data_IF_052147582071
#
_entry.id   IF_052147582071
#
_cell.length_a   1.000
_cell.length_b   1.000
_cell.length_c   1.000
_cell.angle_alpha   90.00
_cell.angle_beta   90.00
_cell.angle_gamma   90.00
#
_symmetry.space_group_name_H-M   'P 1'
#
loop_
_entity.id
_entity.type
_entity.pdbx_description
1 polymer ?
#
# COMPACT_ATOMS: atom_id res chain seq x y z
N UNK A 1 -48.09 -5.57 -44.84
CA UNK A 1 -48.04 -3.95 -44.40
C UNK A 1 -47.44 -4.43 -43.02
N UNK A 2 -45.89 -3.53 -43.61
CA UNK A 2 -44.90 -2.81 -42.12
C UNK A 2 -46.00 -2.45 -40.97
N UNK A 3 -45.70 -2.63 -39.67
CA UNK A 3 -45.29 -1.86 -38.81
C UNK A 3 -44.58 -1.94 -37.86
N UNK A 4 -43.47 -1.38 -37.53
CA UNK A 4 -41.75 -1.34 -37.13
C UNK A 4 -42.38 -1.93 -35.36
N UNK A 5 -41.17 -2.66 -35.21
CA UNK A 5 -41.01 -3.52 -33.56
C UNK A 5 -39.57 -2.33 -34.05
N UNK A 6 -40.34 -1.44 -32.87
CA UNK A 6 -39.23 -0.33 -32.10
C UNK A 6 -38.15 -0.60 -31.57
N UNK A 7 -36.98 -0.93 -31.93
CA UNK A 7 -35.93 -1.79 -31.46
C UNK A 7 -35.11 -0.27 -30.18
N UNK A 8 -35.84 -0.71 -29.18
CA UNK A 8 -35.61 0.53 -27.86
C UNK A 8 -34.30 -0.88 -27.21
N UNK A 9 -32.79 -0.07 -27.64
CA UNK A 9 -31.59 -0.29 -27.32
C UNK A 9 -31.71 -0.77 -25.70
N UNK A 10 -31.80 -1.53 -24.89
CA UNK A 10 -31.37 -1.63 -23.71
C UNK A 10 -30.18 -1.16 -23.38
N UNK A 11 -29.81 0.41 -22.96
CA UNK A 11 -28.65 0.26 -22.59
C UNK A 11 -28.37 -0.43 -21.02
N UNK A 12 -27.38 -0.92 -20.51
CA UNK A 12 -27.62 -1.81 -19.48
C UNK A 12 -27.48 -0.69 -18.22
N UNK A 13 -28.32 -0.46 -17.25
CA UNK A 13 -28.28 0.09 -16.09
C UNK A 13 -27.15 -0.62 -15.40
N UNK A 14 -25.85 -0.27 -15.41
CA UNK A 14 -25.14 -0.10 -14.35
C UNK A 14 -25.84 -0.01 -13.29
N UNK A 15 -25.81 -0.98 -11.78
CA UNK A 15 -26.78 -0.48 -10.71
C UNK A 15 -25.27 0.50 -10.32
N UNK A 16 -26.04 1.23 -9.27
CA UNK A 16 -24.62 2.43 -8.52
C UNK A 16 -24.30 1.72 -7.59
N UNK A 17 -24.50 0.79 -6.99
CA UNK A 17 -23.41 -0.41 -6.28
C UNK A 17 -22.25 -0.67 -7.00
N UNK A 18 -22.39 -1.32 -8.18
CA UNK A 18 -21.23 -1.72 -9.32
C UNK A 18 -20.28 -0.47 -9.81
N UNK A 19 -20.72 0.61 -9.86
CA UNK A 19 -20.03 1.59 -10.18
C UNK A 19 -18.94 2.05 -8.96
N UNK A 20 -19.29 1.92 -7.49
CA UNK A 20 -18.41 1.69 -6.36
C UNK A 20 -17.45 0.89 -6.55
N UNK A 21 -17.44 -0.09 -6.71
CA UNK A 21 -16.42 -1.69 -6.75
C UNK A 21 -15.79 -1.08 -8.21
N UNK A 22 -16.46 -0.85 -9.02
CA UNK A 22 -15.15 -0.10 -10.31
C UNK A 22 -14.75 0.86 -10.08
N UNK A 23 -15.32 1.68 -9.51
CA UNK A 23 -14.29 3.27 -8.58
C UNK A 23 -13.15 2.70 -8.10
N UNK A 24 -13.44 1.81 -7.39
CA UNK A 24 -12.84 1.55 -6.08
C UNK A 24 -11.11 -0.02 -6.70
N UNK A 25 -11.86 -0.49 -7.87
CA UNK A 25 -10.81 -1.17 -8.56
C UNK A 25 -10.26 -0.31 -9.49
N UNK A 26 -10.73 0.69 -9.85
CA UNK A 26 -9.58 1.67 -10.73
C UNK A 26 -9.09 2.74 -9.90
N UNK A 27 -9.50 2.41 -9.06
CA UNK A 27 -8.43 3.40 -7.52
C UNK A 27 -7.05 3.01 -7.38
N UNK A 28 -7.38 1.70 -7.07
CA UNK A 28 -6.35 0.50 -6.30
C UNK A 28 -4.97 -0.24 -6.74
N UNK A 29 -5.80 0.11 -8.13
CA UNK A 29 -4.83 -0.82 -9.67
C UNK A 29 -3.63 -0.44 -9.84
N UNK A 30 -3.63 0.69 -10.01
CA UNK A 30 -2.13 1.75 -9.82
C UNK A 30 -1.30 1.35 -8.82
N UNK A 31 -1.82 1.45 -7.53
CA UNK A 31 -1.09 1.17 -6.56
C UNK A 31 -0.53 -0.17 -6.24
N UNK A 32 -1.43 -1.45 -7.26
CA UNK A 32 -0.96 -2.62 -6.83
C UNK A 32 0.51 -2.61 -7.95
N UNK A 33 -0.02 -1.89 -9.17
CA UNK A 33 0.66 -2.10 -10.25
C UNK A 33 2.68 -1.81 -9.56
N UNK A 34 2.49 -0.95 -8.99
CA UNK A 34 3.39 0.03 -8.44
C UNK A 34 4.21 -1.20 -7.44
N UNK A 35 3.35 -1.70 -6.64
CA UNK A 35 3.95 -2.37 -6.01
C UNK A 35 4.18 -4.05 -6.29
N UNK A 36 3.31 -4.43 -7.38
CA UNK A 36 4.51 -5.76 -8.00
C UNK A 36 5.51 -5.06 -9.11
N UNK A 37 5.65 -3.86 -9.67
CA UNK A 37 6.59 -3.68 -10.41
C UNK A 37 7.62 -3.56 -9.16
N UNK A 38 7.61 -3.14 -8.27
CA UNK A 38 8.95 -3.18 -7.32
C UNK A 38 9.27 -4.61 -6.47
N UNK A 39 8.14 -5.11 -6.29
CA UNK A 39 8.48 -6.78 -5.62
C UNK A 39 9.78 -7.70 -6.20
N UNK A 40 10.64 -7.47 -7.51
CA UNK A 40 11.67 -8.25 -7.75
C UNK A 40 11.45 -9.61 -7.83
N UNK A 41 10.55 -10.11 -7.92
CA UNK A 41 9.62 -11.37 -8.07
C UNK A 41 10.34 -12.36 -9.33
N UNK A 42 10.92 -12.96 -9.46
CA UNK A 42 11.31 -13.40 -10.88
C UNK A 42 10.30 -14.31 -11.94
N UNK A 43 9.62 -15.19 -11.07
CA UNK A 43 8.16 -15.51 -11.82
C UNK A 43 7.43 -14.58 -12.35
N UNK A 44 6.97 -13.24 -11.66
CA UNK A 44 6.13 -12.33 -11.76
C UNK A 44 6.76 -11.49 -13.42
N UNK A 45 7.91 -11.54 -13.95
CA UNK A 45 8.91 -11.11 -15.04
C UNK A 45 7.74 -11.39 -16.17
N UNK A 46 6.75 -10.33 -16.93
CA UNK A 46 6.23 -10.21 -17.66
C UNK A 46 4.56 -10.52 -17.65
N UNK A 47 4.35 -11.00 -16.78
CA UNK A 47 2.92 -11.16 -16.21
C UNK A 47 2.42 -10.14 -15.03
N UNK A 48 3.39 -9.07 -14.76
CA UNK A 48 3.15 -8.11 -13.82
C UNK A 48 1.38 -7.16 -13.82
N UNK A 49 1.53 -7.01 -14.95
CA UNK A 49 0.31 -6.79 -15.56
C UNK A 49 -0.95 -7.36 -14.89
N UNK A 50 -1.34 -8.97 -14.93
CA UNK A 50 -2.29 -9.99 -14.59
C UNK A 50 -2.28 -10.15 -13.37
N UNK A 51 -1.12 -9.89 -12.56
CA UNK A 51 -0.67 -9.85 -11.54
C UNK A 51 -0.90 -8.76 -10.63
N UNK A 52 -1.29 -8.01 -11.20
CA UNK A 52 -1.62 -6.68 -10.49
C UNK A 52 -3.36 -6.63 -10.28
N UNK A 53 -3.76 -7.00 -12.05
CA UNK A 53 -5.41 -7.15 -12.26
C UNK A 53 -6.20 -8.49 -10.95
N UNK A 54 -5.37 -9.47 -10.82
CA UNK A 54 -5.45 -10.32 -9.75
C UNK A 54 -5.59 -10.01 -8.16
N UNK A 55 -4.83 -9.24 -7.79
CA UNK A 55 -4.40 -8.64 -6.37
C UNK A 55 -5.15 -7.52 -5.98
N UNK A 56 -6.04 -6.47 -7.64
CA UNK A 56 -6.50 -5.74 -7.16
C UNK A 56 -8.11 -6.07 -7.17
N UNK A 57 -8.51 -6.86 -8.03
CA UNK A 57 -9.82 -7.69 -8.50
C UNK A 57 -10.01 -8.99 -7.01
N UNK A 58 -9.02 -9.36 -6.37
CA UNK A 58 -9.11 -10.38 -5.08
C UNK A 58 -9.61 -9.31 -3.92
N UNK A 59 -9.01 -7.94 -3.94
CA UNK A 59 -9.07 -7.52 -2.84
C UNK A 59 -10.21 -6.72 -2.66
N UNK A 60 -10.80 -6.53 -3.99
CA UNK A 60 -12.47 -5.83 -4.02
C UNK A 60 -13.41 -6.97 -3.68
N UNK A 61 -13.53 -7.60 -4.38
CA UNK A 61 -14.18 -8.96 -3.89
C UNK A 61 -14.01 -9.14 -2.04
N UNK A 62 -13.24 -9.38 -1.78
CA UNK A 62 -13.01 -9.61 -0.31
C UNK A 62 -13.50 -8.17 0.51
N UNK A 63 -13.65 -7.15 -0.11
CA UNK A 63 -14.16 -6.29 0.40
C UNK A 63 -15.72 -5.98 0.29
N UNK A 64 -16.07 -6.15 -0.76
CA UNK A 64 -17.29 -6.14 -0.86
C UNK A 64 -18.17 -7.89 -0.27
N UNK A 65 -17.53 -8.49 0.36
CA UNK A 65 -17.95 -9.78 0.81
C UNK A 65 -17.93 -9.09 2.24
N UNK A 66 -16.62 -8.55 2.81
CA UNK A 66 -16.31 -7.80 4.29
C UNK A 66 -18.09 -6.70 4.74
N UNK A 67 -17.89 -6.51 3.43
CA UNK A 67 -19.46 -5.53 3.29
C UNK A 67 -20.39 -5.64 3.54
N UNK A 68 -21.17 -6.52 2.88
CA UNK A 68 -21.97 -7.20 2.84
C UNK A 68 -22.11 -8.40 4.37
N UNK A 69 -21.35 -8.73 4.95
CA UNK A 69 -20.92 -9.15 6.39
C UNK A 69 -21.28 -7.98 7.22
N UNK A 70 -20.61 -7.23 7.15
CA UNK A 70 -21.20 -5.73 8.33
C UNK A 70 -22.63 -5.15 7.90
N UNK A 71 -22.56 -5.05 7.19
CA UNK A 71 -24.49 -4.85 6.58
C UNK A 71 -25.18 -5.71 7.76
N UNK A 72 -24.90 -7.12 7.63
CA UNK A 72 -25.81 -8.37 8.25
C UNK A 72 -25.55 -7.86 9.64
N UNK A 73 -24.24 -7.15 10.25
CA UNK A 73 -23.82 -6.92 11.80
C UNK A 73 -22.82 -8.32 11.93
N UNK A 74 -22.38 -9.02 11.15
CA UNK A 74 -21.73 -9.96 11.74
C UNK A 74 -20.09 -9.40 12.01
N UNK A 75 -19.52 -8.29 11.76
CA UNK A 75 -18.36 -7.78 11.71
C UNK A 75 -18.29 -6.51 11.83
N UNK A 76 -17.43 -5.71 12.17
CA UNK A 76 -17.56 -4.37 12.58
C UNK A 76 -17.56 -3.37 11.35
N UNK A 77 -18.52 -2.20 11.67
CA UNK A 77 -19.04 -1.69 10.52
C UNK A 77 -17.50 -1.01 9.97
N UNK A 78 -17.79 -0.90 8.95
CA UNK A 78 -16.96 -0.40 7.59
C UNK A 78 -16.77 1.05 8.03
N UNK A 79 -16.31 2.05 8.31
CA UNK A 79 -15.53 3.09 8.35
C UNK A 79 -14.93 3.89 7.54
N UNK A 80 -14.10 3.03 6.33
CA UNK A 80 -13.52 3.55 5.09
C UNK A 80 -13.51 2.60 3.98
N UNK A 81 -13.75 2.28 3.25
CA UNK A 81 -14.12 1.23 1.91
C UNK A 81 -12.64 1.04 1.44
N UNK A 82 -12.13 2.25 0.85
CA UNK A 82 -10.60 2.24 0.80
C UNK A 82 -9.62 2.04 1.33
N UNK A 83 -9.59 2.18 2.40
CA UNK A 83 -8.67 1.86 3.46
C UNK A 83 -8.68 0.44 4.04
N UNK A 84 -9.96 -0.16 3.98
CA UNK A 84 -9.46 -1.75 4.46
C UNK A 84 -9.69 -2.52 2.83
N UNK A 85 -9.90 -1.81 1.63
CA UNK A 85 -9.67 -2.45 0.41
C UNK A 85 -8.10 -2.38 -0.09
N UNK A 86 -7.48 -1.31 0.76
CA UNK A 86 -6.21 -1.58 0.57
C UNK A 86 -5.37 -2.47 1.30
N UNK A 87 -6.20 -2.40 2.70
CA UNK A 87 -5.16 -3.71 3.38
C UNK A 87 -5.41 -4.30 3.31
N UNK A 88 -6.52 -5.14 2.62
CA UNK A 88 -6.96 -6.73 2.10
C UNK A 88 -5.61 -6.73 1.02
N UNK A 89 -5.48 -5.96 0.21
CA UNK A 89 -4.41 -5.61 -1.09
C UNK A 89 -3.29 -5.91 -0.45
N UNK A 90 -2.82 -5.31 0.20
CA UNK A 90 -1.37 -5.34 0.95
C UNK A 90 -1.06 -6.98 1.48
N UNK A 91 -1.83 -7.01 1.92
CA UNK A 91 -1.73 -8.65 2.86
C UNK A 91 -2.13 -9.78 1.59
N UNK A 92 -2.48 -9.27 0.61
CA UNK A 92 -3.06 -11.07 -0.32
C UNK A 92 -1.48 -10.42 -1.01
N UNK A 93 -1.38 -9.12 -1.61
CA UNK A 93 0.28 -8.90 -2.30
C UNK A 93 1.31 -9.96 -1.37
N UNK A 94 1.52 -9.10 -0.22
CA UNK A 94 2.50 -10.22 1.13
C UNK A 94 2.32 -11.24 1.06
N UNK A 95 1.11 -12.27 0.96
CA UNK A 95 1.13 -13.76 1.12
C UNK A 95 1.73 -13.99 -0.59
N UNK A 96 1.19 -13.60 -1.38
CA UNK A 96 1.65 -14.44 -2.90
C UNK A 96 2.68 -14.01 -3.45
N UNK A 97 3.57 -12.84 -2.71
CA UNK A 97 4.57 -12.38 -2.90
C UNK A 97 5.86 -13.82 -2.09
N UNK A 98 5.49 -14.04 -0.77
CA UNK A 98 6.00 -14.95 0.05
C UNK A 98 5.58 -16.40 -0.76
N UNK A 99 4.87 -16.51 -1.22
CA UNK A 99 4.46 -17.90 -1.75
C UNK A 99 5.49 -17.84 -3.22
N UNK A 100 5.23 -16.99 -3.81
CA UNK A 100 6.30 -17.25 -5.40
C UNK A 100 7.49 -17.22 -5.39
N UNK A 101 8.24 -16.21 -4.26
CA UNK A 101 9.10 -16.45 -4.07
C UNK A 101 10.17 -17.90 -2.84
N UNK A 102 8.97 -18.13 -2.37
CA UNK A 102 9.40 -19.43 -1.77
C UNK A 102 9.91 -21.01 -3.05
N UNK A 103 8.45 -20.54 -4.06
CA UNK A 103 8.67 -21.43 -5.19
C UNK A 103 9.98 -21.29 -6.47
N UNK A 104 10.82 -20.27 -6.35
CA UNK A 104 12.26 -20.42 -6.95
C UNK A 104 13.11 -21.04 -6.38
N UNK A 105 13.06 -21.38 -4.84
CA UNK A 105 13.82 -21.87 -3.99
C UNK A 105 13.75 -23.59 -4.21
N UNK A 106 14.18 -24.23 -5.49
CA UNK A 106 14.27 -25.37 -5.26
C UNK A 106 16.00 -26.03 -6.11
N UNK A 107 16.58 -25.46 -5.70
CA UNK A 107 18.40 -25.91 -6.59
C UNK A 107 19.58 -25.09 -5.53
N UNK A 108 19.49 -25.16 -4.59
CA UNK A 108 20.84 -24.78 -4.20
C UNK A 108 20.76 -25.76 -2.28
N UNK A 109 20.95 -26.66 -2.88
CA UNK A 109 21.58 -27.71 -1.77
C UNK A 109 22.41 -26.88 -0.53
N UNK A 110 22.20 -26.94 0.73
CA UNK A 110 22.77 -26.02 1.71
C UNK A 110 23.61 -24.74 2.08
N UNK A 111 22.48 -24.44 2.84
CA UNK A 111 23.37 -22.86 3.48
C UNK A 111 22.79 -21.86 2.96
N UNK A 112 21.41 -21.38 3.76
CA UNK A 112 21.08 -20.00 4.14
C UNK A 112 19.79 -20.13 4.72
N UNK A 113 20.03 -19.98 6.33
CA UNK A 113 18.93 -20.37 7.15
C UNK A 113 18.33 -18.95 7.02
N UNK A 114 17.04 -19.38 6.98
CA UNK A 114 15.54 -18.72 7.15
C UNK A 114 15.68 -17.35 7.68
N UNK A 115 15.55 -16.59 6.76
CA UNK A 115 14.90 -15.23 7.21
C UNK A 115 13.37 -15.16 7.85
N UNK A 116 13.22 -15.39 9.04
CA UNK A 116 11.90 -15.99 9.49
C UNK A 116 10.99 -14.30 9.37
N UNK A 117 9.98 -14.66 8.08
CA UNK A 117 9.17 -13.81 8.02
C UNK A 117 7.78 -14.74 8.99
N UNK A 118 7.53 -14.30 10.08
CA UNK A 118 6.65 -14.05 10.97
C UNK A 118 4.97 -14.64 10.48
N UNK A 119 5.54 -16.26 10.42
CA UNK A 119 4.45 -17.25 10.27
C UNK A 119 4.35 -17.95 11.83
N UNK A 120 3.55 -18.04 12.55
CA UNK A 120 3.67 -18.64 13.50
C UNK A 120 4.19 -19.94 13.81
N UNK A 121 5.15 -20.33 14.22
CA UNK A 121 5.91 -21.27 14.00
C UNK A 121 7.36 -21.08 14.79
N UNK A 122 7.41 -21.38 15.56
CA UNK A 122 9.03 -21.28 16.69
C UNK A 122 9.80 -20.66 16.21
N UNK A 123 9.49 -19.24 16.33
CA UNK A 123 10.24 -17.73 15.74
C UNK A 123 11.42 -17.78 16.98
N UNK A 124 12.76 -17.89 16.57
CA UNK A 124 13.96 -17.66 16.84
C UNK A 124 13.81 -16.15 17.44
N UNK A 125 14.37 -15.90 18.94
CA UNK A 125 14.32 -14.85 19.32
C UNK A 125 15.36 -13.61 18.75
N UNK A 126 16.78 -14.47 18.37
CA UNK A 126 17.66 -13.47 17.74
C UNK A 126 17.35 -13.34 16.51
N UNK A 127 16.86 -14.11 15.82
CA UNK A 127 16.28 -13.10 14.12
C UNK A 127 15.49 -12.27 14.41
N UNK A 128 14.62 -12.47 15.23
CA UNK A 128 12.93 -11.26 15.42
C UNK A 128 14.31 -10.26 16.10
N UNK A 129 15.42 -10.05 16.86
CA UNK A 129 15.93 -9.48 17.53
C UNK A 129 16.79 -8.79 16.16
N UNK A 130 17.63 -9.33 15.96
CA UNK A 130 18.27 -8.77 14.35
C UNK A 130 17.41 -8.27 12.88
N UNK A 131 16.21 -8.58 12.71
CA UNK A 131 15.02 -7.66 12.24
C UNK A 131 14.34 -6.87 12.54
N UNK A 132 14.30 -6.80 13.64
CA UNK A 132 13.87 -5.33 14.77
C UNK A 132 14.76 -4.31 14.25
N UNK A 133 16.41 -5.05 14.64
CA UNK A 133 17.58 -4.11 14.70
C UNK A 133 17.94 -3.47 13.23
N UNK A 134 17.81 -3.98 12.27
CA UNK A 134 17.76 -3.86 10.66
C UNK A 134 16.52 -2.63 10.08
N UNK A 135 15.48 -3.16 10.78
CA UNK A 135 14.25 -2.53 10.31
C UNK A 135 14.17 -1.34 11.25
N UNK A 136 14.92 -0.77 12.93
CA UNK A 136 15.60 0.47 13.60
C UNK A 136 16.33 1.30 12.63
N UNK A 137 17.00 0.43 12.11
CA UNK A 137 18.53 1.38 11.32
C UNK A 137 17.72 1.58 9.94
N UNK A 138 17.07 1.23 9.07
CA UNK A 138 16.57 1.52 7.82
C UNK A 138 16.00 2.69 7.99
N UNK A 139 15.06 2.93 9.25
CA UNK A 139 14.07 3.89 9.73
C UNK A 139 14.90 5.55 10.38
N UNK A 140 15.74 5.04 11.13
CA UNK A 140 16.93 6.25 11.37
C UNK A 140 17.46 6.65 10.53
N UNK A 141 17.89 5.75 9.32
CA UNK A 141 18.62 5.79 7.35
C UNK A 141 17.81 7.12 7.07
N UNK A 142 16.54 6.59 7.23
CA UNK A 142 15.56 7.14 6.51
C UNK A 142 15.02 8.37 7.31
N UNK A 143 15.07 8.73 8.40
CA UNK A 143 14.76 10.00 8.83
C UNK A 143 15.84 11.01 8.92
N UNK A 144 17.18 10.65 8.57
CA UNK A 144 18.36 11.19 8.50
C UNK A 144 18.35 12.14 6.66
N UNK A 145 17.66 10.81 5.73
CA UNK A 145 17.68 10.74 4.28
C UNK A 145 16.65 12.70 4.49
N UNK A 146 15.51 12.51 5.07
CA UNK A 146 14.48 13.32 4.96
C UNK A 146 14.77 14.73 5.42
N UNK A 147 15.67 14.50 6.76
CA UNK A 147 15.80 15.96 7.11
C UNK A 147 16.87 17.05 6.45
N UNK A 148 17.26 16.19 5.47
CA UNK A 148 18.44 16.58 4.56
C UNK A 148 17.66 17.16 3.48
N UNK A 149 16.45 16.39 3.07
CA UNK A 149 15.45 17.02 1.60
C UNK A 149 15.04 18.57 1.62
N UNK A 150 15.42 19.32 0.51
CA UNK A 150 14.35 20.41 0.38
C UNK A 150 13.14 20.83 0.49
N UNK A 151 12.86 21.82 1.56
CA UNK A 151 11.71 22.29 2.50
C UNK A 151 10.62 21.69 2.11
N UNK A 152 10.06 22.08 0.50
CA UNK A 152 9.14 21.82 0.16
C UNK A 152 8.58 20.07 -0.16
N UNK A 153 9.76 20.06 -0.57
CA UNK A 153 9.56 18.00 -0.90
C UNK A 153 9.70 17.80 0.41
N UNK A 154 10.53 18.08 1.55
CA UNK A 154 10.28 17.42 3.03
C UNK A 154 8.88 17.88 3.55
N UNK A 155 8.63 18.91 3.30
CA UNK A 155 7.06 19.43 3.69
C UNK A 155 5.93 18.35 3.02
N UNK A 156 6.04 18.09 1.97
CA UNK A 156 5.18 17.41 1.23
C UNK A 156 5.02 15.63 1.48
N UNK A 157 6.88 15.44 1.53
CA UNK A 157 6.39 14.11 2.36
C UNK A 157 5.91 13.89 3.92
N UNK A 158 6.41 14.94 4.67
CA UNK A 158 5.79 14.72 6.06
C UNK A 158 4.35 14.97 5.85
N UNK A 159 3.44 15.29 5.46
CA UNK A 159 2.66 15.70 5.42
C UNK A 159 1.67 14.42 4.87
N UNK A 160 2.11 14.09 3.76
CA UNK A 160 1.81 12.82 3.39
C UNK A 160 2.17 11.40 4.54
N UNK A 161 2.95 11.50 4.67
CA UNK A 161 3.29 10.47 6.18
C UNK A 161 2.60 11.10 7.84
N UNK A 162 2.18 12.22 7.93
CA UNK A 162 1.52 12.55 8.74
C UNK A 162 0.16 12.52 8.48
N UNK A 163 -0.60 12.47 7.37
CA UNK A 163 -2.29 12.03 7.11
C UNK A 163 -2.19 10.51 7.03
N UNK A 164 -0.62 9.65 6.97
CA UNK A 164 -1.01 8.13 6.52
C UNK A 164 -0.79 7.52 8.01
N UNK A 165 -0.44 8.62 8.94
CA UNK A 165 -0.15 7.69 10.51
C UNK A 165 -0.99 8.21 11.34
N UNK A 166 -1.44 6.93 11.82
CA UNK A 166 -2.20 7.06 13.39
C UNK A 166 -1.74 6.97 14.49
N UNK A 167 -1.85 8.33 14.68
CA UNK A 167 -0.81 9.09 16.31
C UNK A 167 -1.24 8.13 17.47
N UNK A 168 -1.51 6.82 17.65
CA UNK A 168 -1.87 6.12 18.82
C UNK A 168 -1.04 6.76 20.20
N UNK A 169 -1.42 6.50 21.34
CA UNK A 169 -0.67 6.52 22.70
C UNK A 169 0.82 6.62 22.49
N UNK A 170 1.30 5.87 22.18
CA UNK A 170 2.47 5.32 21.84
C UNK A 170 3.28 5.54 20.49
N UNK A 171 4.32 6.56 20.76
CA UNK A 171 5.49 7.01 19.06
C UNK A 171 5.99 5.72 18.81
N UNK A 172 5.27 6.20 17.08
CA UNK A 172 5.78 4.91 16.22
C UNK A 172 7.86 5.33 16.32
N UNK A 173 7.93 3.78 16.05
CA UNK A 173 9.37 4.08 15.64
C UNK A 173 9.84 5.12 14.09
N UNK A 174 9.02 5.10 13.39
CA UNK A 174 9.11 6.18 12.68
C UNK A 174 9.41 7.53 13.04
N UNK A 175 8.09 7.74 13.97
CA UNK A 175 7.92 8.72 14.86
C UNK A 175 9.49 9.23 15.64
N UNK A 176 10.01 7.95 16.33
CA UNK A 176 10.80 8.54 17.63
C UNK A 176 12.29 9.04 16.39
N UNK A 177 12.25 8.68 15.35
CA UNK A 177 13.42 8.76 14.71
C UNK A 177 13.18 9.98 13.89
N UNK A 178 12.40 10.08 13.45
CA UNK A 178 12.07 11.94 12.82
C UNK A 178 11.86 12.90 13.71
N UNK A 179 12.04 12.62 15.17
CA UNK A 179 11.99 13.47 16.34
C UNK A 179 13.89 13.61 16.48
N UNK A 180 14.62 12.47 16.88
CA UNK A 180 16.01 12.72 16.47
C UNK A 180 16.32 13.70 15.87
N UNK A 181 15.84 13.62 14.68
CA UNK A 181 15.96 14.69 13.93
C UNK A 181 15.72 15.70 13.90
N UNK A 182 14.90 16.38 14.82
CA UNK A 182 14.18 17.53 15.01
C UNK A 182 12.88 17.96 14.81
N UNK A 183 12.39 16.67 13.81
CA UNK A 183 11.04 16.59 13.18
C UNK A 183 10.08 16.62 13.82
N UNK A 184 9.11 16.99 14.27
CA UNK A 184 7.91 16.40 15.42
C UNK A 184 6.64 16.09 13.91
N UNK A 185 6.77 14.90 13.30
CA UNK A 185 5.38 14.63 12.53
C UNK A 185 4.07 15.07 12.70
N UNK A 186 3.58 15.55 13.99
CA UNK A 186 2.70 15.72 14.23
C UNK A 186 2.35 17.35 13.77
N UNK A 187 3.63 18.06 13.99
CA UNK A 187 3.42 19.69 13.56
C UNK A 187 2.84 19.65 11.61
N UNK A 188 2.78 18.28 11.02
CA UNK A 188 2.80 18.29 9.77
C UNK A 188 1.13 17.38 8.95
N UNK A 189 0.32 17.45 10.32
CA UNK A 189 -0.91 16.83 9.83
C UNK A 189 -1.60 17.75 9.33
N UNK A 190 -1.79 17.75 8.32
CA UNK A 190 -2.68 19.11 7.32
C UNK A 190 -3.68 18.61 6.21
N UNK A 191 -4.80 19.13 6.21
CA UNK A 191 -6.12 18.79 5.42
C UNK A 191 -5.05 19.06 4.45
N UNK A 192 -5.37 18.02 3.15
CA UNK A 192 -4.61 18.08 1.77
C UNK A 192 -5.76 19.28 1.32
N UNK A 193 -4.76 20.43 0.14
CA UNK A 193 -5.65 21.29 -0.69
C UNK A 193 -6.35 21.14 -1.48
N UNK A 194 -7.67 21.64 -0.88
CA UNK A 194 -8.91 21.93 -1.80
C UNK A 194 -8.88 22.20 -3.44
N UNK A 195 -7.89 22.88 -3.55
CA UNK A 195 -7.98 23.40 -4.85
C UNK A 195 -6.72 22.60 -5.96
N UNK A 196 -7.29 22.37 -7.13
CA UNK A 196 -6.86 21.39 -7.75
C UNK A 196 -5.10 21.78 -8.30
N UNK A 197 -5.26 23.25 -8.72
CA UNK A 197 -3.62 23.58 -9.24
C UNK A 197 -2.76 23.27 -7.58
N UNK A 198 -3.16 23.68 -6.66
CA UNK A 198 -2.26 23.15 -5.28
C UNK A 198 -1.99 21.55 -5.04
N UNK A 199 -3.14 20.89 -5.67
CA UNK A 199 -2.61 19.36 -5.82
C UNK A 199 -2.11 19.10 -6.59
N UNK A 200 -1.88 19.44 -7.53
CA UNK A 200 -0.90 18.84 -8.98
C UNK A 200 0.52 19.21 -8.35
N UNK A 201 0.67 20.55 -7.80
CA UNK A 201 1.90 21.10 -7.13
C UNK A 201 2.57 19.66 -6.11
N UNK A 202 1.95 19.94 -5.03
CA UNK A 202 1.67 18.87 -4.17
C UNK A 202 2.40 17.25 -4.45
N UNK A 203 1.52 17.01 -5.21
CA UNK A 203 1.82 15.74 -5.81
C UNK A 203 3.02 15.50 -6.28
N UNK A 204 3.70 16.55 -7.50
CA UNK A 204 5.11 16.13 -7.98
C UNK A 204 5.96 16.33 -6.66
N UNK A 205 5.85 17.42 -5.54
CA UNK A 205 6.88 17.03 -4.85
C UNK A 205 6.87 16.14 -3.92
N UNK A 206 5.45 15.41 -4.04
CA UNK A 206 5.70 14.29 -2.96
C UNK A 206 6.56 13.07 -3.78
N UNK A 207 6.13 12.88 -5.37
CA UNK A 207 6.61 11.73 -5.97
C UNK A 207 8.28 12.07 -6.22
N UNK A 208 8.96 13.35 -6.27
CA UNK A 208 10.26 13.62 -6.43
C UNK A 208 10.71 13.15 -4.80
N UNK A 209 9.98 13.61 -3.72
CA UNK A 209 10.26 13.06 -2.28
C UNK A 209 10.48 11.25 -2.22
N UNK A 210 9.54 10.78 -2.45
CA UNK A 210 9.80 9.45 -2.04
C UNK A 210 10.93 8.44 -3.58
N UNK A 211 10.55 9.46 -4.46
CA UNK A 211 12.58 8.82 -5.80
C UNK A 211 13.64 9.01 -4.80
N UNK A 212 13.60 10.31 -4.48
CA UNK A 212 14.81 10.35 -3.45
C UNK A 212 15.35 10.11 -2.36
N UNK A 213 14.42 9.71 -1.23
CA UNK A 213 14.42 8.84 -0.10
C UNK A 213 14.88 7.01 -0.38
N UNK A 214 14.24 6.80 -1.64
CA UNK A 214 14.21 5.20 -2.08
C UNK A 214 15.87 5.02 -2.81
N UNK A 215 17.02 6.15 -3.48
CA UNK A 215 17.81 6.55 -3.72
C UNK A 215 18.79 6.67 -2.14
N UNK A 216 18.28 7.25 -1.59
CA UNK A 216 18.94 7.56 -0.14
C UNK A 216 19.23 6.40 1.04
N UNK A 217 18.42 5.52 0.64
CA UNK A 217 17.89 4.60 1.72
C UNK A 217 18.12 2.77 1.10
N UNK A 218 18.21 2.81 -0.14
CA UNK A 218 18.88 2.10 -1.12
C UNK A 218 20.08 1.88 -1.14
N UNK A 219 21.15 1.59 0.12
CA UNK A 219 22.76 1.26 -0.39
C UNK A 219 23.09 -0.12 -0.18
#
# INVERSE_FOLDING_TARGET
MHTDIDSSINAPVQTADEQIWHELYLWLLPLVERWVCCAEVASWRGQQKEISEDIAQEAVVRTYHYSQRASRGEVRAIECLKSLCRTIAQNHFRDRRKKDWCLLHPTQGELLPAMHILVNDQIDPSQVAIDRMMFITIIKTAAKAVAKFPLRQRTALLTDLANLTDFGEHPSQLELALFSEGIRLHDYRRSLPNESAERNKYAVHLCIAYKRLRREVIV
#
